data_IF_503275556930
#
_entry.id   IF_503275556930
#
_cell.length_a   1.000
_cell.length_b   1.000
_cell.length_c   1.000
_cell.angle_alpha   90.00
_cell.angle_beta   90.00
_cell.angle_gamma   90.00
#
_symmetry.space_group_name_H-M   'P 1'
#
loop_
_entity.id
_entity.type
_entity.pdbx_description
1 polymer ?
#
# COMPACT_ATOMS: atom_id res chain seq x y z
N UNK A 1 0.46 13.04 -59.59
CA UNK A 1 -0.61 12.18 -58.96
C UNK A 1 0.21 10.89 -57.90
N UNK A 2 -0.52 11.29 -56.68
CA UNK A 2 -0.31 10.39 -55.68
C UNK A 2 0.85 9.81 -55.25
N UNK A 3 1.71 9.99 -54.48
CA UNK A 3 1.98 9.62 -52.90
C UNK A 3 1.54 8.23 -52.22
N UNK A 4 2.86 7.69 -52.39
CA UNK A 4 2.71 6.76 -50.73
C UNK A 4 4.06 6.76 -49.96
N UNK A 5 3.32 7.28 -49.10
CA UNK A 5 4.00 7.62 -47.39
C UNK A 5 4.43 6.38 -46.85
N UNK A 6 5.25 5.71 -46.64
CA UNK A 6 5.24 4.70 -45.36
C UNK A 6 5.78 5.44 -43.83
N UNK A 7 4.52 5.70 -43.53
CA UNK A 7 4.54 6.13 -41.92
C UNK A 7 5.48 5.49 -40.92
N UNK A 8 6.53 5.47 -40.65
CA UNK A 8 7.42 5.22 -39.29
C UNK A 8 6.48 5.59 -38.02
N UNK A 9 5.61 4.26 -37.79
CA UNK A 9 4.91 4.08 -36.31
C UNK A 9 6.35 4.36 -35.18
N UNK A 10 6.78 5.45 -35.01
CA UNK A 10 7.34 5.36 -33.86
C UNK A 10 6.89 5.56 -32.64
N UNK A 11 6.47 4.88 -31.90
CA UNK A 11 5.77 4.19 -30.47
C UNK A 11 6.43 5.21 -29.66
N UNK A 12 6.13 5.56 -28.31
CA UNK A 12 6.98 6.31 -27.78
C UNK A 12 6.90 5.90 -26.03
N UNK A 13 7.60 4.91 -25.84
CA UNK A 13 7.43 4.05 -24.57
C UNK A 13 8.30 4.53 -23.52
N UNK A 14 8.61 5.52 -23.24
CA UNK A 14 9.36 6.06 -21.61
C UNK A 14 8.27 6.81 -20.71
N UNK A 15 8.40 5.37 -20.02
CA UNK A 15 8.05 5.69 -18.98
C UNK A 15 7.59 4.55 -17.35
N UNK A 16 8.05 2.81 -18.08
CA UNK A 16 7.65 2.06 -17.14
C UNK A 16 8.93 2.30 -16.48
N UNK A 17 10.13 2.40 -15.91
CA UNK A 17 11.52 2.11 -15.73
C UNK A 17 11.06 2.50 -14.27
N UNK A 18 10.76 3.62 -13.75
CA UNK A 18 10.78 4.21 -12.06
C UNK A 18 10.02 3.65 -11.54
N UNK A 19 9.45 2.65 -11.62
CA UNK A 19 8.37 1.47 -10.83
C UNK A 19 8.72 0.46 -10.95
N UNK A 20 9.06 -0.23 -11.09
CA UNK A 20 9.83 -1.28 -11.32
C UNK A 20 10.88 -1.26 -10.47
N UNK A 21 11.71 -0.33 -10.47
CA UNK A 21 13.30 -0.23 -9.90
C UNK A 21 12.66 -0.08 -8.50
N UNK A 22 11.84 0.64 -7.70
CA UNK A 22 11.11 1.02 -6.90
C UNK A 22 10.23 -0.51 -6.04
N UNK A 23 9.84 -1.17 -7.04
CA UNK A 23 9.58 -2.24 -6.52
C UNK A 23 10.43 -3.36 -6.09
N UNK A 24 11.61 -3.46 -6.81
CA UNK A 24 12.65 -4.33 -6.69
C UNK A 24 13.29 -3.53 -4.81
N UNK A 25 13.22 -2.22 -4.81
CA UNK A 25 13.67 -1.70 -3.22
C UNK A 25 12.86 -2.41 -2.04
N UNK A 26 11.41 -2.13 -2.24
CA UNK A 26 10.68 -2.71 -1.03
C UNK A 26 10.82 -4.15 -0.72
N UNK A 27 11.51 -4.69 -1.22
CA UNK A 27 12.21 -6.25 -0.61
C UNK A 27 12.40 -5.76 1.07
N UNK A 28 13.03 -5.21 1.87
CA UNK A 28 13.85 -4.86 2.73
C UNK A 28 12.42 -4.02 3.72
N UNK A 29 12.24 -4.58 4.81
CA UNK A 29 10.88 -4.00 6.00
C UNK A 29 11.82 -2.46 5.87
N UNK A 30 13.06 -1.97 6.30
CA UNK A 30 13.86 -0.79 6.01
C UNK A 30 12.85 0.42 4.91
N UNK A 31 12.88 -0.20 3.58
CA UNK A 31 12.60 0.46 2.94
C UNK A 31 10.57 0.70 2.71
N UNK A 32 9.94 -0.28 3.47
CA UNK A 32 8.65 0.04 4.07
C UNK A 32 8.46 1.15 5.24
N UNK A 33 9.23 0.64 6.04
CA UNK A 33 9.05 1.92 6.88
C UNK A 33 9.10 3.07 6.78
N UNK A 34 10.50 3.71 5.75
CA UNK A 34 10.88 4.71 5.07
C UNK A 34 9.79 5.47 4.84
N UNK A 35 9.04 4.84 3.57
CA UNK A 35 7.99 5.03 2.99
C UNK A 35 6.83 5.31 3.15
N UNK A 36 6.47 4.98 4.83
CA UNK A 36 5.00 5.04 5.36
C UNK A 36 5.21 6.15 6.30
N UNK A 37 6.76 6.39 6.79
CA UNK A 37 6.82 7.90 7.47
C UNK A 37 6.83 8.71 6.74
N UNK A 38 7.01 9.03 5.03
CA UNK A 38 6.84 9.95 4.40
C UNK A 38 5.34 10.24 3.93
N UNK A 39 4.85 9.10 3.61
CA UNK A 39 3.53 9.06 4.11
C UNK A 39 2.46 10.00 4.54
N UNK A 40 3.11 9.59 5.76
CA UNK A 40 2.56 9.80 7.24
C UNK A 40 3.11 11.62 7.03
N UNK A 41 3.91 11.97 7.35
CA UNK A 41 4.85 13.76 7.21
C UNK A 41 3.76 13.80 6.27
N UNK A 42 3.70 13.87 4.95
CA UNK A 42 3.00 14.56 3.68
C UNK A 42 1.77 14.48 3.74
N UNK A 43 1.14 13.55 4.00
CA UNK A 43 -0.19 13.68 4.66
C UNK A 43 -0.63 14.62 5.87
N UNK A 44 0.26 14.70 6.61
CA UNK A 44 -0.21 15.48 7.77
C UNK A 44 0.03 16.91 7.44
N UNK A 45 1.44 17.37 6.90
CA UNK A 45 1.50 18.91 6.03
C UNK A 45 0.13 19.17 4.82
N UNK A 46 -0.14 18.25 4.21
CA UNK A 46 -1.40 18.19 3.65
C UNK A 46 -2.67 18.36 4.45
N UNK A 47 -2.83 17.80 5.50
CA UNK A 47 -4.24 18.42 6.55
C UNK A 47 -3.92 19.52 6.56
N UNK A 48 -2.78 20.03 7.09
CA UNK A 48 -2.61 21.10 8.06
C UNK A 48 -3.16 22.49 6.42
N UNK A 49 -2.47 22.30 6.20
CA UNK A 49 -2.77 23.14 4.85
C UNK A 49 -4.37 23.22 4.63
N UNK A 50 -4.73 22.24 4.24
CA UNK A 50 -6.21 22.34 4.07
C UNK A 50 -6.90 22.42 4.94
N UNK A 51 -7.06 22.46 6.33
CA UNK A 51 -7.27 23.07 7.48
C UNK A 51 -7.72 24.33 7.60
N UNK A 52 -7.02 24.74 7.07
CA UNK A 52 -6.57 26.73 7.19
C UNK A 52 -7.50 27.17 6.14
N UNK A 53 -7.95 26.28 4.89
CA UNK A 53 -8.49 26.53 4.14
C UNK A 53 -10.59 26.56 3.90
N UNK A 54 -11.23 27.20 4.22
CA UNK A 54 -12.69 26.83 4.94
C UNK A 54 -13.05 26.70 3.16
N UNK A 55 -13.06 25.84 2.40
CA UNK A 55 -13.75 25.16 0.95
C UNK A 55 -14.24 24.32 1.06
N UNK A 56 -15.24 23.38 0.95
CA UNK A 56 -16.12 22.25 1.39
C UNK A 56 -15.09 21.36 0.14
N UNK A 57 -14.17 21.39 -0.91
CA UNK A 57 -13.41 20.54 -1.31
C UNK A 57 -11.70 20.06 -0.55
N UNK A 58 -11.59 21.28 0.16
CA UNK A 58 -10.44 21.45 1.76
C UNK A 58 -10.88 20.02 2.27
N UNK A 59 -12.11 20.45 3.17
CA UNK A 59 -12.64 19.76 4.47
C UNK A 59 -12.81 17.96 3.44
N UNK A 60 -13.57 17.65 2.44
CA UNK A 60 -13.07 16.73 1.60
C UNK A 60 -11.90 15.85 1.52
N UNK A 61 -10.73 16.47 1.11
CA UNK A 61 -9.28 16.37 1.65
C UNK A 61 -9.30 16.09 2.97
N UNK A 62 -9.26 16.96 4.14
CA UNK A 62 -9.16 16.68 5.40
C UNK A 62 -9.47 15.15 5.39
N UNK A 63 -11.31 14.80 5.76
CA UNK A 63 -11.81 13.57 5.48
C UNK A 63 -10.94 12.24 5.28
N UNK A 64 -10.41 12.70 4.02
CA UNK A 64 -10.26 11.48 3.51
C UNK A 64 -8.51 11.17 3.80
N UNK A 65 -7.40 12.55 4.40
CA UNK A 65 -6.58 12.18 4.98
C UNK A 65 -6.54 11.53 6.33
N UNK A 66 -7.38 12.00 6.99
CA UNK A 66 -7.32 11.44 8.61
C UNK A 66 -7.93 9.63 8.24
N UNK A 67 -8.78 9.27 7.43
CA UNK A 67 -8.76 8.41 6.66
C UNK A 67 -7.97 7.32 6.38
N UNK A 68 -7.01 7.76 5.56
CA UNK A 68 -5.33 7.20 5.31
C UNK A 68 -4.75 7.60 6.22
N UNK A 69 -4.50 8.20 7.59
CA UNK A 69 -4.14 8.09 8.44
C UNK A 69 -4.35 7.20 9.39
N UNK A 70 -5.38 6.78 9.55
CA UNK A 70 -6.23 5.90 10.93
C UNK A 70 -5.86 4.19 9.93
N UNK A 71 -5.88 3.65 8.68
CA UNK A 71 -5.31 2.66 8.05
C UNK A 71 -4.01 2.50 8.06
N UNK A 72 -3.56 3.61 7.78
CA UNK A 72 -2.10 3.72 7.96
C UNK A 72 -1.26 2.94 9.05
N UNK A 73 -2.21 3.80 10.59
CA UNK A 73 -1.50 3.28 11.78
C UNK A 73 -1.62 1.67 12.07
N UNK A 74 -2.81 1.07 11.48
CA UNK A 74 -3.16 0.45 11.67
C UNK A 74 -2.75 -0.47 10.60
N UNK A 75 -2.54 -0.59 10.13
CA UNK A 75 -1.57 -1.40 8.98
C UNK A 75 -0.14 -1.56 9.17
N UNK A 76 1.07 -0.47 10.06
CA UNK A 76 2.09 -0.88 10.36
C UNK A 76 2.47 -1.97 11.25
N UNK A 77 1.78 -2.31 12.54
CA UNK A 77 2.02 -2.83 13.19
C UNK A 77 1.53 -4.55 12.99
N UNK A 78 1.15 -4.83 11.97
CA UNK A 78 0.43 -5.65 11.29
C UNK A 78 1.40 -6.15 10.30
N UNK A 79 2.25 -5.38 9.64
CA UNK A 79 3.44 -5.30 8.83
C UNK A 79 4.65 -6.05 9.40
N UNK A 80 4.94 -5.44 10.67
CA UNK A 80 5.97 -5.49 11.31
C UNK A 80 5.96 -6.65 11.92
N UNK A 81 4.55 -7.05 12.17
CA UNK A 81 4.47 -9.10 13.23
C UNK A 81 4.48 -9.49 11.90
N UNK A 82 3.94 -9.56 10.83
CA UNK A 82 4.22 -10.68 9.79
C UNK A 82 5.18 -10.43 9.62
N UNK A 83 5.97 -9.69 9.47
CA UNK A 83 7.60 -9.68 9.09
C UNK A 83 8.35 -10.52 9.35
N UNK A 84 8.32 -10.35 11.16
CA UNK A 84 9.12 -11.15 12.12
C UNK A 84 8.89 -12.42 12.32
N UNK A 85 7.43 -12.72 12.09
CA UNK A 85 6.82 -14.04 12.10
C UNK A 85 7.21 -14.91 10.66
N UNK A 86 7.47 -14.50 9.17
CA UNK A 86 7.57 -14.73 8.47
C UNK A 86 9.18 -15.83 8.20
N UNK A 87 10.25 -15.54 9.25
CA UNK A 87 11.47 -15.91 9.18
C UNK A 87 11.68 -17.20 10.02
N UNK A 88 10.06 -17.68 10.41
CA UNK A 88 10.46 -18.72 10.94
C UNK A 88 9.06 -19.81 10.91
N UNK A 89 8.89 -19.89 9.53
CA UNK A 89 7.88 -20.83 9.04
C UNK A 89 8.37 -21.76 7.99
N UNK A 90 8.71 -22.79 7.80
CA UNK A 90 9.21 -24.09 7.34
C UNK A 90 8.43 -24.29 5.83
N UNK A 91 9.00 -25.18 5.27
CA UNK A 91 9.05 -25.55 3.84
C UNK A 91 7.78 -25.66 3.27
N UNK A 92 6.66 -26.08 3.65
CA UNK A 92 4.92 -25.78 3.20
C UNK A 92 4.43 -24.74 3.87
N UNK A 93 5.31 -23.58 4.97
CA UNK A 93 4.76 -22.57 4.97
C UNK A 93 5.45 -21.77 4.13
N UNK A 94 6.47 -22.55 3.02
CA UNK A 94 7.24 -21.28 1.88
C UNK A 94 6.39 -20.80 0.91
N UNK A 95 5.39 -21.32 0.51
CA UNK A 95 4.39 -20.99 -0.56
C UNK A 95 3.73 -20.10 0.59
N UNK A 96 3.38 -20.43 1.79
CA UNK A 96 2.00 -19.34 2.28
C UNK A 96 3.11 -18.15 2.67
N UNK A 97 4.10 -18.57 3.05
CA UNK A 97 5.21 -17.44 3.58
C UNK A 97 5.04 -16.71 2.09
N UNK A 98 5.47 -17.05 0.91
CA UNK A 98 5.44 -15.82 -0.44
C UNK A 98 3.96 -15.02 -0.59
N UNK A 99 2.92 -15.85 -0.06
CA UNK A 99 1.75 -15.43 -0.19
C UNK A 99 1.66 -14.32 0.73
N UNK A 100 2.48 -14.31 2.00
CA UNK A 100 2.01 -12.81 3.09
C UNK A 100 3.34 -12.00 2.75
N UNK A 101 4.50 -12.74 1.71
CA UNK A 101 5.52 -11.38 1.46
C UNK A 101 4.90 -10.30 0.01
N UNK A 102 3.77 -11.07 -0.57
CA UNK A 102 3.18 -10.65 -1.93
C UNK A 102 2.59 -9.35 -1.25
N UNK A 103 1.63 -10.20 -0.20
CA UNK A 103 0.74 -8.67 0.73
C UNK A 103 2.01 -7.61 1.16
N UNK A 104 2.41 -8.05 1.53
CA UNK A 104 2.91 -6.49 2.33
C UNK A 104 3.87 -6.23 1.47
N UNK A 105 4.25 -6.37 -0.07
CA UNK A 105 4.80 -5.76 -1.21
C UNK A 105 4.09 -5.00 -1.52
N UNK A 106 2.95 -5.61 -1.93
CA UNK A 106 1.13 -5.12 -2.54
C UNK A 106 0.94 -3.87 -1.77
N UNK A 107 0.84 -4.01 -0.28
CA UNK A 107 0.28 -3.16 0.78
C UNK A 107 1.56 -1.18 0.18
N UNK A 108 2.75 -1.60 0.20
CA UNK A 108 4.14 -1.17 0.15
C UNK A 108 3.73 -0.30 -1.00
N UNK A 109 3.60 -1.01 -2.48
CA UNK A 109 3.05 -0.34 -3.34
C UNK A 109 1.70 0.65 -3.94
N UNK A 110 0.72 0.35 -2.41
CA UNK A 110 -0.22 0.94 -2.38
C UNK A 110 0.21 2.22 -1.66
N UNK A 111 1.30 2.15 -0.56
CA UNK A 111 1.59 3.39 0.10
C UNK A 111 2.39 3.96 -1.18
N UNK A 112 3.34 3.52 -2.10
CA UNK A 112 3.91 4.58 -2.57
C UNK A 112 3.63 5.44 -4.11
N UNK A 113 1.89 4.56 -4.08
CA UNK A 113 1.13 5.49 -5.49
C UNK A 113 0.56 6.53 -4.19
N UNK A 114 0.07 6.40 -2.90
CA UNK A 114 -0.49 7.30 -2.36
C UNK A 114 1.00 7.93 -1.87
N UNK A 115 1.57 7.91 -2.03
CA UNK A 115 2.97 9.20 -1.75
C UNK A 115 3.00 9.65 -2.90
N UNK A 116 2.75 9.65 -3.80
CA UNK A 116 3.26 10.21 -5.14
C UNK A 116 1.63 11.15 -5.35
N UNK A 117 0.82 10.71 -5.00
CA UNK A 117 -0.23 11.48 -5.22
C UNK A 117 -0.38 12.73 -4.33
N UNK A 118 0.07 12.11 -2.74
CA UNK A 118 0.48 13.54 -1.49
C UNK A 118 1.29 13.86 -1.85
N UNK A 119 2.85 14.23 -2.52
CA UNK A 119 3.50 15.28 -3.22
C UNK A 119 2.87 15.74 -4.22
N UNK A 120 1.86 15.35 -5.10
CA UNK A 120 1.29 16.03 -6.12
C UNK A 120 0.54 17.16 -5.48
N UNK A 121 -0.29 16.75 -4.70
CA UNK A 121 -0.80 17.59 -3.70
C UNK A 121 0.13 18.86 -2.95
N UNK A 122 1.10 18.47 -2.32
CA UNK A 122 1.83 19.67 -1.87
C UNK A 122 2.63 20.39 -2.72
N UNK A 123 2.65 20.08 -3.95
CA UNK A 123 3.75 20.62 -4.62
C UNK A 123 2.87 21.65 -5.14
N UNK A 124 1.28 21.84 -5.24
CA UNK A 124 0.24 22.19 -6.10
C UNK A 124 -0.61 23.23 -5.61
N UNK A 125 0.02 23.03 -4.33
CA UNK A 125 -1.22 22.71 -3.08
C UNK A 125 -2.34 24.43 -3.33
N UNK A 126 -1.78 25.02 -4.00
CA UNK A 126 -2.50 26.91 -4.50
C UNK A 126 -2.85 26.67 -5.60
N UNK A 127 -2.41 26.13 -6.47
CA UNK A 127 -3.28 25.75 -7.87
C UNK A 127 -4.45 24.79 -7.77
N UNK A 128 -4.10 23.46 -6.94
CA UNK A 128 -5.60 22.89 -6.88
C UNK A 128 -6.87 23.96 -5.56
N UNK A 129 -6.51 25.18 -5.27
CA UNK A 129 -7.52 25.58 -4.46
C UNK A 129 -7.95 26.25 -5.61
N UNK A 130 -7.25 26.54 -6.87
CA UNK A 130 -8.05 27.59 -7.71
C UNK A 130 -8.46 26.92 -9.00
N UNK A 131 -8.27 25.36 -9.30
CA UNK A 131 -8.78 24.54 -10.40
C UNK A 131 -9.30 23.81 -9.93
N UNK A 132 -10.92 23.86 -9.89
CA UNK A 132 -12.20 22.86 -9.38
C UNK A 132 -11.91 21.34 -9.84
N UNK A 133 -11.52 21.66 -11.39
CA UNK A 133 -11.44 19.90 -11.99
C UNK A 133 -10.63 18.88 -11.71
N UNK A 134 -9.20 19.70 -11.77
CA UNK A 134 -7.97 19.19 -11.40
C UNK A 134 -8.22 18.85 -10.08
N UNK A 135 -8.73 19.51 -8.39
CA UNK A 135 -8.69 18.97 -7.33
C UNK A 135 -9.39 17.74 -7.43
N UNK A 136 -11.21 17.90 -7.87
CA UNK A 136 -11.94 16.83 -8.39
C UNK A 136 -11.14 15.37 -8.25
N UNK A 137 -10.09 15.51 -9.82
CA UNK A 137 -9.91 14.15 -10.23
C UNK A 137 -9.18 13.28 -9.17
N UNK A 138 -7.61 14.75 -8.14
CA UNK A 138 -7.06 14.42 -7.52
C UNK A 138 -7.41 14.06 -6.15
N UNK A 139 -8.61 14.58 -5.52
CA UNK A 139 -9.51 13.88 -4.70
C UNK A 139 -9.94 12.66 -4.57
N UNK A 140 -10.65 12.19 -5.75
CA UNK A 140 -10.62 11.02 -6.40
C UNK A 140 -9.78 9.65 -6.37
N UNK A 141 -8.86 10.35 -6.81
CA UNK A 141 -7.68 8.92 -6.78
C UNK A 141 -7.03 9.07 -5.33
N UNK A 142 -7.25 9.65 -4.67
CA UNK A 142 -6.48 9.90 -3.07
C UNK A 142 -7.28 8.98 -2.30
N UNK A 143 -9.11 9.00 -2.70
CA UNK A 143 -9.79 7.91 -1.99
C UNK A 143 -9.87 6.88 -2.44
N UNK A 144 -9.59 6.40 -3.51
CA UNK A 144 -9.29 5.38 -4.28
C UNK A 144 -8.36 4.59 -3.55
N UNK A 145 -7.24 4.98 -3.53
CA UNK A 145 -6.31 4.48 -2.76
C UNK A 145 -5.70 4.23 -1.59
N UNK A 146 -6.81 4.94 -0.70
CA UNK A 146 -7.21 4.91 1.01
C UNK A 146 -8.14 3.91 1.19
N UNK A 147 -9.36 3.54 -0.15
CA UNK A 147 -9.84 2.26 -0.02
C UNK A 147 -9.52 1.27 0.00
N UNK A 148 -8.22 1.38 -0.83
CA UNK A 148 -7.53 0.02 -1.41
C UNK A 148 -6.41 -0.30 -0.14
N UNK A 149 -5.90 0.99 0.57
CA UNK A 149 -5.02 0.78 2.01
C UNK A 149 -6.09 0.17 3.23
N UNK A 150 -7.42 0.52 3.03
CA UNK A 150 -8.08 -0.07 3.92
C UNK A 150 -8.59 -1.28 3.76
N UNK A 151 -8.84 -1.76 2.43
CA UNK A 151 -8.91 -3.02 2.27
C UNK A 151 -7.74 -4.04 2.38
N UNK A 152 -6.26 -3.63 2.76
CA UNK A 152 -5.20 -4.48 2.50
C UNK A 152 -4.97 -4.32 4.37
N UNK A 153 -5.14 -3.61 4.58
CA UNK A 153 -5.16 -3.32 5.90
C UNK A 153 -6.10 -4.59 6.97
N UNK A 154 -7.36 -4.52 5.75
CA UNK A 154 -8.08 -5.72 6.99
C UNK A 154 -7.97 -7.32 6.45
N UNK A 155 -7.03 -7.48 5.15
CA UNK A 155 -6.48 -8.69 4.65
C UNK A 155 -5.15 -9.01 5.54
N UNK A 156 -4.29 -7.70 5.86
CA UNK A 156 -3.32 -7.99 6.69
C UNK A 156 -3.74 -8.22 8.16
N UNK A 157 -4.54 -7.94 8.59
CA UNK A 157 -5.56 -8.35 10.17
C UNK A 157 -5.64 -10.06 10.54
N UNK A 158 -6.57 -10.80 8.83
CA UNK A 158 -6.77 -11.89 8.49
C UNK A 158 -5.48 -12.97 8.47
N UNK A 159 -4.14 -11.97 7.86
CA UNK A 159 -3.17 -13.15 7.63
C UNK A 159 -2.63 -13.05 9.16
N UNK A 160 -2.58 -12.38 9.94
CA UNK A 160 -1.85 -12.33 11.10
C UNK A 160 -2.70 -12.97 12.59
N UNK A 161 -3.88 -13.14 12.06
CA UNK A 161 -4.83 -14.01 12.87
C UNK A 161 -4.55 -15.53 12.59
N UNK A 162 -4.45 -16.03 10.78
CA UNK A 162 -4.27 -17.35 10.65
C UNK A 162 -2.71 -17.59 11.17
N UNK A 163 -1.87 -16.74 11.05
CA UNK A 163 -0.53 -16.92 11.41
C UNK A 163 -0.51 -17.48 13.18
N UNK A 164 -1.22 -16.58 13.91
CA UNK A 164 -1.17 -16.73 15.02
C UNK A 164 -2.03 -18.00 15.42
N UNK A 165 -2.95 -18.36 14.66
CA UNK A 165 -3.75 -19.71 14.87
C UNK A 165 -2.95 -20.95 14.41
N UNK A 166 -1.89 -21.06 13.30
CA UNK A 166 -1.03 -21.95 12.81
C UNK A 166 0.13 -22.51 14.34
N UNK A 167 0.54 -21.18 14.95
CA UNK A 167 1.97 -21.12 15.87
C UNK A 167 1.08 -21.67 17.28
N UNK A 168 -0.26 -21.61 17.21
CA UNK A 168 -1.19 -22.11 18.79
C UNK A 168 -1.31 -23.87 18.12
N UNK A 169 -1.33 -24.42 16.93
CA UNK A 169 -2.04 -25.51 16.60
C UNK A 169 -0.37 -26.37 16.26
N UNK A 170 0.52 -26.94 16.85
CA UNK A 170 0.75 -27.98 17.51
C UNK A 170 -0.48 -29.17 17.61
N UNK A 171 -1.54 -29.25 16.85
CA UNK A 171 -2.75 -30.22 16.44
C UNK A 171 -2.73 -31.30 16.38
N UNK A 172 -1.24 -31.39 15.66
CA UNK A 172 -0.58 -32.54 15.30
C UNK A 172 0.33 -33.41 16.64
N UNK A 173 -0.22 -33.51 18.03
CA UNK A 173 0.65 -33.86 18.92
C UNK A 173 0.24 -35.11 18.65
N UNK A 174 1.82 -35.49 18.05
CA UNK A 174 1.91 -37.28 17.76
C UNK A 174 0.90 -38.64 18.09
N UNK A 175 0.70 -38.65 16.42
CA UNK A 175 0.16 -39.97 16.35
C UNK A 175 0.56 -41.07 16.77
N UNK A 176 1.50 -41.29 17.42
CA UNK A 176 2.86 -41.92 18.46
C UNK A 176 1.95 -42.66 19.40
N UNK A 177 0.90 -41.73 20.33
CA UNK A 177 0.51 -42.07 21.18
C UNK A 177 -0.87 -42.64 21.16
N UNK A 178 -1.48 -43.33 19.61
CA UNK A 178 -2.27 -44.33 19.96
C UNK A 178 -2.40 -45.66 20.55
N UNK A 179 -2.59 -46.15 21.41
CA UNK A 179 -2.62 -47.59 21.54
C UNK A 179 -2.88 -48.49 21.08
N UNK A 180 -2.31 -49.33 20.27
CA UNK A 180 -2.74 -50.52 19.39
C UNK A 180 -3.16 -51.52 20.42
N UNK A 181 -4.17 -51.65 20.66
CA UNK A 181 -5.65 -52.67 21.27
C UNK A 181 -5.98 -53.23 20.29
N UNK A 182 -5.18 -54.01 19.68
CA UNK A 182 -6.20 -55.39 18.42
C UNK A 182 -5.41 -56.47 18.36
#
# INVERSE_FOLDING_TARGET
MVSSSSNNLTLPTETTTPIILQLKTIASCSTFNLTYIQVIGLAKTNYDIFAQHKNDICRKFEHVLIQLFNSLKRSLPLIENLTQTLHHLDYCSEVHANGYRTLILSHGHACLRTLEILKQMNAKHIAHLHRRIHSLELLQELKSWTKTLKAMEHRLSLAVGLVDCSDKHSLFTDVSQIPLDI
#
